data_IF_633811499821
#
_entry.id   IF_633811499821
#
_cell.length_a   1.000
_cell.length_b   1.000
_cell.length_c   1.000
_cell.angle_alpha   90.00
_cell.angle_beta   90.00
_cell.angle_gamma   90.00
#
_symmetry.space_group_name_H-M   'P 1'
#
loop_
_entity.id
_entity.type
_entity.pdbx_description
1 polymer ?
#
# COMPACT_ATOMS: atom_id res chain seq x y z
N UNK A 1 24.43 27.33 -33.86
CA UNK A 1 24.07 26.55 -33.42
C UNK A 1 25.52 25.41 -32.53
N UNK A 2 25.15 25.82 -31.21
CA UNK A 2 26.41 24.99 -30.07
C UNK A 2 25.04 24.04 -28.99
N UNK A 3 25.25 23.29 -29.53
CA UNK A 3 24.78 22.06 -28.66
C UNK A 3 25.07 21.98 -26.41
N UNK A 4 24.13 22.26 -26.08
CA UNK A 4 24.02 22.76 -24.52
C UNK A 4 24.21 20.94 -23.88
N UNK A 5 24.43 19.92 -24.64
CA UNK A 5 24.23 18.87 -24.30
C UNK A 5 24.60 18.10 -22.91
N UNK A 6 25.92 18.65 -22.11
CA UNK A 6 26.62 17.99 -21.05
C UNK A 6 27.40 19.00 -19.95
N UNK A 7 26.29 19.61 -19.25
CA UNK A 7 26.90 20.20 -17.88
C UNK A 7 27.50 18.90 -16.98
N UNK A 8 28.67 18.42 -16.90
CA UNK A 8 28.97 17.77 -15.71
C UNK A 8 28.88 18.38 -14.97
N UNK A 9 27.71 17.50 -13.89
CA UNK A 9 27.99 18.38 -12.45
C UNK A 9 28.94 18.04 -11.36
N UNK A 10 29.64 18.73 -11.01
CA UNK A 10 31.01 18.83 -10.18
C UNK A 10 30.60 17.85 -9.31
N UNK A 11 31.80 17.02 -8.95
CA UNK A 11 32.01 16.14 -7.89
C UNK A 11 31.26 16.11 -6.76
N UNK A 12 31.10 17.24 -6.03
CA UNK A 12 30.30 17.78 -5.00
C UNK A 12 29.01 17.27 -4.90
N UNK A 13 28.11 17.83 -6.17
CA UNK A 13 26.86 17.58 -6.30
C UNK A 13 26.34 16.18 -6.57
N UNK A 14 26.71 15.19 -6.52
CA UNK A 14 27.05 13.56 -6.39
C UNK A 14 26.41 13.10 -4.80
N UNK A 15 27.32 13.68 -3.93
CA UNK A 15 27.04 13.49 -2.62
C UNK A 15 25.79 13.85 -1.81
N UNK A 16 24.98 14.92 -2.40
CA UNK A 16 23.71 15.44 -1.68
C UNK A 16 22.60 14.87 -2.03
N UNK A 17 22.69 13.91 -3.53
CA UNK A 17 21.67 12.91 -3.78
C UNK A 17 21.89 11.34 -3.94
N UNK A 18 22.91 10.96 -2.91
CA UNK A 18 22.64 9.75 -2.36
C UNK A 18 21.48 9.79 -1.01
N UNK A 19 20.53 9.71 -1.94
CA UNK A 19 18.97 9.46 -1.16
C UNK A 19 19.23 8.33 -0.53
N UNK A 20 19.74 8.28 1.08
CA UNK A 20 20.05 6.68 2.33
C UNK A 20 18.88 6.51 1.59
N UNK A 21 18.40 5.23 0.73
CA UNK A 21 17.26 4.78 -0.03
C UNK A 21 17.32 3.42 1.58
N UNK A 22 18.18 3.31 2.32
CA UNK A 22 18.22 2.90 3.81
C UNK A 22 17.14 2.96 4.72
N UNK A 23 16.56 4.11 4.76
CA UNK A 23 15.93 4.93 5.91
C UNK A 23 14.47 4.30 5.63
N UNK A 24 14.08 3.66 4.10
CA UNK A 24 12.50 3.38 4.04
C UNK A 24 12.85 1.84 3.78
N UNK A 25 14.03 1.29 4.21
CA UNK A 25 13.67 -0.48 4.63
C UNK A 25 12.30 -0.37 5.49
N UNK A 26 11.21 -0.06 4.92
CA UNK A 26 9.86 0.07 5.23
C UNK A 26 9.65 -1.74 6.31
N UNK A 27 9.95 -1.49 7.45
CA UNK A 27 9.62 -2.97 8.32
C UNK A 27 8.52 -2.75 8.01
N UNK A 28 8.08 -4.38 7.37
CA UNK A 28 6.73 -4.95 7.00
C UNK A 28 5.32 -4.39 8.39
N UNK A 29 4.81 -3.62 8.46
CA UNK A 29 4.16 -3.63 9.23
C UNK A 29 3.40 -4.65 10.44
N UNK A 30 3.67 -5.16 11.28
CA UNK A 30 2.91 -5.89 12.18
C UNK A 30 1.66 -5.77 11.54
N UNK A 31 1.36 -7.28 10.93
CA UNK A 31 -0.41 -6.84 10.27
C UNK A 31 -1.05 -6.91 11.85
N UNK A 32 -1.90 -5.66 11.76
CA UNK A 32 -2.45 -5.57 12.85
C UNK A 32 -2.97 -6.44 13.17
N UNK A 33 -3.43 -7.80 14.01
CA UNK A 33 -3.89 -9.00 14.54
C UNK A 33 -5.47 -8.35 14.14
N UNK A 34 -6.14 -7.44 14.30
CA UNK A 34 -7.71 -7.10 14.43
C UNK A 34 -8.24 -7.21 12.51
N UNK A 35 -6.77 -7.12 11.88
CA UNK A 35 -7.05 -6.45 10.36
C UNK A 35 -7.16 -7.70 9.59
N UNK A 36 -6.44 -8.38 10.16
CA UNK A 36 -6.19 -10.10 9.06
C UNK A 36 -7.59 -10.98 9.58
N UNK A 37 -8.07 -10.56 10.88
CA UNK A 37 -8.89 -11.36 11.11
C UNK A 37 -10.10 -10.94 10.48
N UNK A 38 -9.86 -9.31 10.69
CA UNK A 38 -11.42 -8.48 9.42
C UNK A 38 -11.72 -9.07 7.95
N UNK A 39 -10.56 -9.13 7.61
CA UNK A 39 -9.88 -9.48 5.99
C UNK A 39 -10.56 -11.16 5.94
N UNK A 40 -10.03 -12.15 6.82
CA UNK A 40 -10.96 -13.30 6.71
C UNK A 40 -12.72 -13.46 6.76
N UNK A 41 -13.25 -12.69 7.52
CA UNK A 41 -14.37 -12.21 7.59
C UNK A 41 -15.12 -12.16 6.59
N UNK A 42 -14.34 -10.91 5.96
CA UNK A 42 -15.39 -10.34 4.39
C UNK A 42 -14.92 -11.48 3.59
N UNK A 43 -14.04 -11.93 3.59
CA UNK A 43 -14.08 -13.12 2.22
C UNK A 43 -14.70 -14.26 2.96
N UNK A 44 -14.73 -14.45 3.82
CA UNK A 44 -15.58 -15.62 4.08
C UNK A 44 -17.59 -15.42 3.66
N UNK A 45 -17.77 -14.34 4.31
CA UNK A 45 -19.21 -13.42 3.55
C UNK A 45 -19.07 -13.16 2.02
N UNK A 46 -18.23 -13.05 1.79
CA UNK A 46 -18.36 -12.99 -0.46
C UNK A 46 -17.91 -14.26 -0.51
N UNK A 47 -17.51 -15.35 -0.09
CA UNK A 47 -17.33 -16.81 -0.73
C UNK A 47 -19.15 -17.21 -0.45
N UNK A 48 -20.12 -16.71 0.40
CA UNK A 48 -21.42 -16.73 1.10
C UNK A 48 -22.23 -16.32 0.42
N UNK A 49 -21.82 -15.56 -0.81
CA UNK A 49 -22.41 -14.74 -1.82
C UNK A 49 -23.15 -13.47 -1.59
N UNK A 50 -22.55 -12.91 0.22
CA UNK A 50 -23.25 -11.39 0.39
C UNK A 50 -22.49 -10.49 -0.27
N UNK A 51 -23.39 -9.69 -0.64
CA UNK A 51 -23.16 -7.96 -1.09
C UNK A 51 -21.71 -7.47 -0.46
N UNK A 52 -21.50 -6.75 -0.96
CA UNK A 52 -20.66 -5.44 -0.07
C UNK A 52 -21.28 -4.69 0.84
N UNK A 53 -21.79 -4.25 0.36
CA UNK A 53 -23.25 -3.25 1.66
C UNK A 53 -23.70 -3.46 2.50
N UNK A 54 -23.98 -5.24 2.15
CA UNK A 54 -24.45 -6.26 3.24
C UNK A 54 -23.56 -6.45 4.64
N UNK A 55 -21.96 -6.91 3.95
CA UNK A 55 -20.92 -7.20 4.37
C UNK A 55 -20.73 -5.89 5.32
N UNK A 56 -20.69 -4.60 4.90
CA UNK A 56 -20.55 -3.65 5.17
C UNK A 56 -20.90 -3.24 6.50
N UNK A 57 -22.79 -3.35 6.29
CA UNK A 57 -23.23 -3.40 7.65
C UNK A 57 -23.24 -4.15 8.50
N UNK A 58 -22.96 -5.22 8.52
CA UNK A 58 -22.96 -6.45 9.46
C UNK A 58 -21.40 -6.70 10.19
N UNK A 59 -20.56 -5.73 9.46
CA UNK A 59 -18.99 -5.75 10.15
C UNK A 59 -18.74 -4.38 10.69
N UNK A 60 -19.84 -2.91 10.92
CA UNK A 60 -19.87 -2.08 11.40
C UNK A 60 -18.85 -1.12 10.40
N UNK A 61 -18.15 -1.49 9.29
CA UNK A 61 -17.03 -0.79 8.58
C UNK A 61 -17.90 -0.18 7.22
N UNK A 62 -16.73 0.51 6.33
CA UNK A 62 -17.31 1.14 5.16
C UNK A 62 -17.27 0.29 4.16
N UNK A 63 -18.56 0.34 3.03
CA UNK A 63 -18.17 -0.30 1.55
C UNK A 63 -16.67 -0.38 1.22
N UNK A 64 -16.20 0.49 1.10
CA UNK A 64 -14.54 0.94 0.41
C UNK A 64 -14.00 -0.02 1.23
N UNK A 65 -13.89 -0.12 2.66
CA UNK A 65 -12.95 -0.69 3.15
C UNK A 65 -13.46 -2.70 2.91
N UNK A 66 -14.33 -3.18 3.21
CA UNK A 66 -14.86 -4.25 2.37
C UNK A 66 -14.34 -4.77 0.91
N UNK A 67 -14.31 -3.87 0.40
CA UNK A 67 -13.37 -4.02 -1.13
C UNK A 67 -12.30 -3.94 -1.19
N UNK A 68 -11.24 -3.18 -0.74
CA UNK A 68 -10.30 -3.24 -0.53
C UNK A 68 -9.62 -4.44 0.57
N UNK A 69 -10.23 -4.56 1.21
CA UNK A 69 -10.03 -6.34 1.64
C UNK A 69 -9.96 -7.53 1.27
N UNK A 70 -11.22 -7.41 -0.10
CA UNK A 70 -10.95 -8.56 -0.71
C UNK A 70 -9.41 -8.13 -2.17
N UNK A 71 -9.51 -7.03 -2.23
CA UNK A 71 -8.21 -6.94 -3.60
C UNK A 71 -6.98 -6.98 -3.16
N UNK A 72 -6.50 -6.83 -1.82
CA UNK A 72 -4.92 -7.02 -1.43
C UNK A 72 -4.87 -8.53 -1.29
N UNK A 73 -4.56 -9.01 -3.05
CA UNK A 73 -3.42 -10.55 -2.66
C UNK A 73 -2.27 -9.87 -2.56
N UNK A 74 -1.97 -10.96 -0.73
CA UNK A 74 -0.81 -10.87 -0.06
C UNK A 74 0.19 -11.12 -1.55
#
# INVERSE_FOLDING_TARGET
>A
MLRTGRRTYPRYFRIEFAFDRVKYQTQPRPLDPPRAELKAQVIELRLKGWSFPTIARHLDISVGTAWNLTKNKA
#
